data_IF_586738029138
#
_entry.id   IF_586738029138
#
_cell.length_a   1.000
_cell.length_b   1.000
_cell.length_c   1.000
_cell.angle_alpha   90.00
_cell.angle_beta   90.00
_cell.angle_gamma   90.00
#
_symmetry.space_group_name_H-M   'P 1'
#
loop_
_entity.id
_entity.type
_entity.pdbx_description
1 polymer ?
#
# COMPACT_ATOMS: atom_id res chain seq x y z
N UNK A 1 -4.54 -15.89 -9.13
CA UNK A 1 -4.55 -14.02 -8.21
C UNK A 1 -3.47 -13.36 -7.99
N UNK A 2 -2.39 -13.01 -8.61
CA UNK A 2 -1.17 -12.33 -7.83
C UNK A 2 -1.34 -10.73 -7.13
N UNK A 3 -0.66 -10.71 -5.95
CA UNK A 3 -0.93 -9.83 -5.23
C UNK A 3 0.10 -8.96 -5.42
N UNK A 4 0.07 -8.03 -5.19
CA UNK A 4 1.62 -6.55 -4.86
C UNK A 4 1.35 -5.89 -3.35
N UNK A 5 1.97 -6.26 -2.80
CA UNK A 5 1.53 -5.29 -1.35
C UNK A 5 2.44 -4.39 -0.76
N UNK A 6 2.32 -3.34 -1.02
CA UNK A 6 3.33 -2.26 -0.55
C UNK A 6 3.25 -1.19 -0.11
N UNK A 7 3.95 -0.79 0.81
CA UNK A 7 4.09 0.31 1.67
C UNK A 7 5.32 0.50 2.65
N UNK A 8 5.38 1.94 3.44
CA UNK A 8 6.99 2.04 4.04
C UNK A 8 7.07 0.44 5.10
N UNK A 9 8.43 0.76 5.61
CA UNK A 9 8.29 -0.32 6.77
C UNK A 9 7.78 -0.12 7.99
N UNK A 10 7.56 -0.60 9.25
CA UNK A 10 7.31 -0.35 10.22
C UNK A 10 5.50 -0.15 10.53
N UNK A 11 4.54 0.58 11.04
CA UNK A 11 3.25 0.02 11.20
C UNK A 11 2.48 0.13 10.15
N UNK A 12 2.89 0.77 8.78
CA UNK A 12 2.38 0.32 7.52
C UNK A 12 2.61 -0.94 7.32
N UNK A 13 3.47 -1.82 7.57
CA UNK A 13 3.45 -2.71 7.29
C UNK A 13 3.39 -3.87 7.86
N UNK A 14 3.48 -3.63 8.75
CA UNK A 14 2.79 -4.24 9.95
C UNK A 14 1.26 -4.56 9.72
N UNK A 15 0.41 -3.59 9.53
CA UNK A 15 -0.73 -3.57 9.31
C UNK A 15 -1.00 -4.28 7.87
N UNK A 16 -0.26 -4.91 6.76
CA UNK A 16 -0.39 -5.44 5.38
C UNK A 16 -0.26 -6.71 5.89
N UNK A 17 1.11 -6.79 6.79
CA UNK A 17 1.19 -8.83 7.35
C UNK A 17 0.47 -9.00 7.91
N UNK A 18 -0.87 -8.23 8.85
CA UNK A 18 -1.63 -8.55 9.67
C UNK A 18 -3.14 -9.31 9.01
N UNK A 19 -2.58 -8.55 7.95
CA UNK A 19 -4.18 -9.35 6.74
C UNK A 19 -3.95 -10.71 6.03
N UNK A 20 -2.76 -11.46 6.76
CA UNK A 20 -3.07 -12.61 6.08
C UNK A 20 -3.90 -13.40 5.53
N UNK A 21 -5.17 -13.47 6.13
CA UNK A 21 -6.11 -14.22 4.99
C UNK A 21 -6.51 -13.74 3.59
N UNK A 22 -5.75 -12.45 3.50
CA UNK A 22 -6.07 -11.73 2.00
C UNK A 22 -5.68 -12.23 1.10
N UNK A 23 -4.14 -12.42 1.58
CA UNK A 23 -2.54 -12.84 0.78
C UNK A 23 -1.91 -14.31 0.75
N UNK A 24 -1.88 -15.09 2.05
CA UNK A 24 -1.31 -16.18 1.98
C UNK A 24 -1.46 -17.19 1.71
N UNK A 25 -2.91 -17.36 1.20
CA UNK A 25 -2.83 -18.43 -0.21
C UNK A 25 -3.08 -17.80 -1.70
N UNK A 26 -2.17 -16.97 -1.50
CA UNK A 26 -1.82 -15.79 -3.23
C UNK A 26 -0.63 -16.29 -3.40
N UNK A 27 -0.45 -16.02 -4.97
CA UNK A 27 1.17 -15.61 -5.51
C UNK A 27 0.77 -13.90 -4.60
N UNK A 28 2.00 -13.41 -4.20
CA UNK A 28 2.28 -11.95 -3.96
C UNK A 28 3.87 -12.13 -4.02
N UNK A 29 4.20 -10.76 -3.98
CA UNK A 29 5.33 -9.86 -3.57
C UNK A 29 5.30 -8.88 -3.06
N UNK A 30 6.25 -8.26 -1.82
CA UNK A 30 6.25 -7.09 -1.22
C UNK A 30 6.80 -5.99 -2.09
N UNK A 31 6.19 -4.63 -1.54
CA UNK A 31 7.59 -3.55 -1.78
C UNK A 31 7.75 -2.78 -0.64
N UNK A 32 8.64 -2.29 0.04
CA UNK A 32 8.82 -2.13 1.33
C UNK A 32 10.32 -1.13 1.01
N UNK A 33 10.73 -0.59 2.35
CA UNK A 33 12.07 0.40 2.31
C UNK A 33 12.92 -1.68 2.88
N UNK A 34 14.15 -1.05 2.51
CA UNK A 34 15.36 -2.05 2.76
C UNK A 34 15.99 -1.81 3.90
N UNK A 35 14.91 -2.07 5.21
CA UNK A 35 15.44 -1.73 6.55
C UNK A 35 15.41 -3.10 7.53
N UNK A 36 15.95 -3.05 8.71
CA UNK A 36 16.13 -4.49 9.35
C UNK A 36 14.96 -5.51 9.35
N UNK A 37 13.89 -4.33 10.16
CA UNK A 37 12.55 -4.66 10.44
C UNK A 37 11.54 -5.50 9.34
N UNK A 38 11.77 -4.76 8.26
CA UNK A 38 11.34 -5.34 7.23
C UNK A 38 11.46 -6.54 6.96
N UNK A 39 13.38 -6.79 6.92
CA UNK A 39 13.84 -8.02 6.45
C UNK A 39 13.57 -9.07 7.35
N UNK A 40 13.06 -8.50 8.70
CA UNK A 40 12.94 -9.81 9.78
C UNK A 40 11.61 -10.12 9.47
N UNK A 41 10.48 -9.13 9.32
CA UNK A 41 8.91 -9.52 9.24
C UNK A 41 8.79 -10.82 7.83
N UNK A 42 9.50 -10.49 6.53
CA UNK A 42 9.27 -10.73 5.10
C UNK A 42 10.44 -11.63 4.93
N UNK A 43 11.11 -12.48 5.84
CA UNK A 43 11.93 -13.88 5.54
C UNK A 43 11.00 -14.67 4.88
N UNK A 44 11.95 -15.20 3.62
CA UNK A 44 11.18 -16.13 3.24
C UNK A 44 10.44 -15.56 2.01
N UNK A 45 10.18 -14.39 2.29
CA UNK A 45 9.05 -13.91 0.91
C UNK A 45 9.95 -13.36 -0.32
N UNK A 46 9.16 -12.69 -1.24
CA UNK A 46 9.81 -12.13 -2.06
C UNK A 46 9.72 -10.61 -2.12
N UNK A 47 10.81 -10.28 -2.20
CA UNK A 47 10.69 -8.55 -1.59
C UNK A 47 11.34 -7.35 -2.61
N UNK A 48 10.85 -6.68 -3.04
CA UNK A 48 11.40 -5.79 -4.08
C UNK A 48 11.69 -4.17 -2.99
N UNK A 49 12.96 -4.21 -2.72
CA UNK A 49 13.47 -2.36 -1.50
C UNK A 49 12.68 -1.54 -3.26
N UNK A 50 12.26 -0.74 -2.28
CA UNK A 50 12.07 1.23 -2.72
C UNK A 50 12.84 1.98 -1.52
N UNK A 51 12.99 3.35 -2.23
CA UNK A 51 13.87 4.14 -2.09
C UNK A 51 13.22 4.91 -0.46
N UNK A 52 13.85 5.48 0.23
CA UNK A 52 13.70 6.05 1.32
C UNK A 52 14.08 7.35 1.71
N UNK A 53 14.27 8.17 2.57
CA UNK A 53 12.85 8.74 2.89
C UNK A 53 11.49 9.25 1.76
N UNK A 54 10.48 8.70 2.07
CA UNK A 54 9.16 9.14 1.35
C UNK A 54 8.83 10.79 1.21
N UNK A 55 8.89 10.70 3.28
CA UNK A 55 8.32 12.15 3.15
C UNK A 55 8.95 13.18 2.70
N UNK A 56 7.90 14.19 2.05
CA UNK A 56 7.99 15.64 1.19
C UNK A 56 9.96 14.91 0.23
N UNK A 57 9.74 13.92 -0.26
CA UNK A 57 11.33 13.69 -1.08
C UNK A 57 10.86 13.33 -2.62
N UNK A 58 10.79 14.51 -3.16
CA UNK A 58 10.50 14.71 -4.76
C UNK A 58 11.21 13.85 -5.65
N UNK A 59 12.65 13.75 -5.28
CA UNK A 59 13.73 12.52 -5.61
C UNK A 59 13.19 11.37 -5.66
N UNK A 60 13.23 10.91 -4.04
CA UNK A 60 12.63 9.25 -3.81
C UNK A 60 11.43 9.06 -4.63
N UNK A 61 10.67 9.92 -4.60
CA UNK A 61 9.18 9.73 -5.17
C UNK A 61 8.96 9.27 -6.86
N UNK A 62 10.36 10.08 -7.59
CA UNK A 62 10.50 9.54 -8.77
C UNK A 62 11.06 8.91 -9.20
N UNK A 63 12.18 8.28 -8.27
CA UNK A 63 12.88 6.80 -8.01
C UNK A 63 11.84 5.78 -8.12
N UNK A 64 10.80 5.67 -7.04
CA UNK A 64 9.70 4.87 -6.61
C UNK A 64 8.94 4.81 -7.70
N UNK A 65 8.71 6.20 -8.68
CA UNK A 65 7.78 5.69 -9.95
C UNK A 65 8.80 4.96 -10.92
N UNK A 66 10.24 5.25 -11.10
CA UNK A 66 10.61 3.90 -11.80
C UNK A 66 10.45 2.67 -11.37
N UNK A 67 11.15 2.86 -9.95
CA UNK A 67 10.85 1.20 -9.46
C UNK A 67 9.47 0.65 -9.87
N UNK A 68 8.27 1.15 -9.68
CA UNK A 68 6.87 0.87 -9.85
C UNK A 68 6.81 0.47 -11.56
N UNK A 69 7.42 1.31 -12.22
CA UNK A 69 7.20 1.14 -13.26
C UNK A 69 8.26 -0.43 -13.90
N UNK A 70 9.48 -0.60 -13.45
CA UNK A 70 10.23 -1.54 -13.44
C UNK A 70 8.73 -2.64 -12.66
N UNK A 71 8.46 -2.93 -11.59
CA UNK A 71 8.56 -3.94 -10.96
C UNK A 71 7.08 -4.35 -11.76
N UNK A 72 6.22 -3.87 -11.89
CA UNK A 72 4.60 -3.83 -12.00
C UNK A 72 4.16 -4.66 -13.58
N UNK A 73 5.26 -4.13 -14.06
CA UNK A 73 5.53 -4.70 -15.95
C UNK A 73 6.44 -6.15 -15.53
N UNK A 74 7.26 -6.44 -14.69
CA UNK A 74 7.68 -7.51 -14.61
C UNK A 74 7.18 -8.77 -13.73
N UNK A 75 6.21 -8.09 -12.93
CA UNK A 75 5.48 -9.24 -11.80
C UNK A 75 4.04 -9.33 -12.36
N UNK A 76 3.48 -8.10 -13.08
CA UNK A 76 2.19 -8.22 -13.09
C UNK A 76 0.70 -8.16 -12.49
N UNK A 77 0.70 -8.09 -11.18
CA UNK A 77 0.20 -8.72 -10.46
C UNK A 77 -1.62 -7.88 -10.56
N UNK A 78 -2.40 -8.60 -10.42
CA UNK A 78 -3.86 -8.65 -10.59
C UNK A 78 -4.47 -7.81 -9.24
N UNK A 79 -3.94 -7.15 -8.07
CA UNK A 79 -4.46 -6.47 -7.26
C UNK A 79 -3.00 -5.62 -6.42
N UNK A 80 -3.24 -4.69 -6.70
CA UNK A 80 -2.10 -3.94 -5.48
C UNK A 80 -3.24 -3.49 -4.50
N UNK A 81 -2.00 -3.86 -3.00
CA UNK A 81 -2.93 -3.45 -1.47
C UNK A 81 -1.70 -2.86 -1.12
N UNK A 82 -2.35 -1.33 -0.34
CA UNK A 82 -1.65 -0.22 0.37
C UNK A 82 -2.05 0.06 1.83
N UNK A 83 -1.20 -0.20 2.82
CA UNK A 83 -2.21 0.87 4.09
C UNK A 83 -1.39 1.68 4.41
N UNK A 84 -0.20 2.50 3.61
CA UNK A 84 -0.18 3.97 2.98
C UNK A 84 1.93 3.88 2.79
N UNK A 85 2.06 4.84 3.16
CA UNK A 85 3.40 5.89 2.83
C UNK A 85 3.28 6.59 1.40
N UNK A 86 4.24 7.20 1.06
CA UNK A 86 3.91 7.96 0.13
C UNK A 86 4.56 7.23 -1.36
N UNK A 87 5.08 5.74 -0.74
CA UNK A 87 5.93 4.89 -1.69
C UNK A 87 4.58 4.05 -2.44
N UNK A 88 3.55 4.75 -1.69
CA UNK A 88 2.09 3.35 -2.46
C UNK A 88 1.43 4.77 -3.84
N UNK A 89 1.61 6.11 -3.32
CA UNK A 89 1.61 6.74 -4.81
C UNK A 89 1.67 6.27 -6.06
N UNK A 90 3.03 6.43 -6.62
CA UNK A 90 3.09 5.86 -7.84
C UNK A 90 3.17 4.69 -7.75
N UNK A 91 3.09 3.31 -7.41
CA UNK A 91 2.53 2.23 -7.49
C UNK A 91 1.33 2.10 -7.89
N UNK A 92 0.02 2.76 -6.64
CA UNK A 92 -1.17 3.17 -7.12
C UNK A 92 -1.37 3.62 -9.13
N UNK A 93 -0.79 4.84 -9.17
CA UNK A 93 -1.33 5.61 -10.21
C UNK A 93 -0.75 4.59 -11.56
N UNK A 94 0.05 3.93 -11.40
CA UNK A 94 0.90 3.09 -12.34
C UNK A 94 0.03 1.77 -12.51
N UNK A 95 -0.40 1.32 -11.75
CA UNK A 95 -1.40 0.11 -11.30
C UNK A 95 -2.78 0.65 -12.37
N UNK A 96 -3.06 1.47 -12.02
CA UNK A 96 -4.16 1.94 -12.28
C UNK A 96 -4.35 2.30 -13.97
N UNK A 97 -2.86 2.74 -14.45
CA UNK A 97 -3.05 2.94 -15.66
C UNK A 97 -3.21 1.23 -16.59
N UNK A 98 -2.81 0.43 -15.67
CA UNK A 98 -2.19 -0.73 -16.45
C UNK A 98 -3.69 -1.56 -15.87
N UNK A 99 -4.69 -0.91 -15.88
CA UNK A 99 -6.38 -1.89 -15.46
C UNK A 99 -6.14 -2.55 -14.35
N UNK A 100 -5.43 -2.51 -13.78
CA UNK A 100 -5.09 -3.46 -12.24
C UNK A 100 -6.47 -2.69 -11.25
N UNK A 101 -6.31 -3.70 -10.20
CA UNK A 101 -7.61 -3.39 -8.70
C UNK A 101 -6.33 -2.97 -7.83
N UNK A 102 -7.21 -2.25 -7.41
CA UNK A 102 -6.54 -1.16 -5.89
C UNK A 102 -7.32 -1.28 -5.11
N UNK A 103 -7.09 -1.67 -3.82
CA UNK A 103 -7.38 -1.36 -2.00
C UNK A 103 -6.26 -0.69 -1.75
N UNK A 104 -6.74 0.28 -1.10
CA UNK A 104 -5.60 1.27 -0.05
C UNK A 104 -6.93 1.18 1.46
N UNK A 105 -5.86 0.72 2.44
CA UNK A 105 -6.11 1.19 4.14
C UNK A 105 -5.68 1.57 4.70
N UNK A 106 -6.76 2.66 5.28
CA UNK A 106 -6.19 4.43 6.03
C UNK A 106 -5.76 3.30 7.36
N UNK A 107 -4.32 3.86 7.71
CA UNK A 107 -3.84 3.09 9.03
C UNK A 107 -4.92 3.44 10.09
N UNK A 108 -4.44 2.52 11.20
CA UNK A 108 -5.59 2.38 12.77
C UNK A 108 -5.62 3.91 13.27
N UNK A 109 -4.36 4.37 13.56
CA UNK A 109 -4.09 6.13 14.30
C UNK A 109 -4.83 7.01 13.31
N UNK A 110 -5.70 6.50 12.31
CA UNK A 110 -6.49 8.09 11.36
C UNK A 110 -7.60 7.88 12.09
N UNK A 111 -8.24 8.50 12.69
CA UNK A 111 -9.86 8.38 13.43
C UNK A 111 -10.74 9.52 12.83
N UNK A 112 -10.35 10.33 12.46
CA UNK A 112 -11.06 11.38 11.70
C UNK A 112 -9.92 12.36 10.98
N UNK A 113 -8.62 12.10 10.71
CA UNK A 113 -8.17 12.70 9.91
C UNK A 113 -7.15 12.33 8.58
N UNK A 114 -7.25 12.35 7.61
CA UNK A 114 -7.06 11.64 6.38
C UNK A 114 -5.30 11.62 6.34
N UNK A 115 -4.39 10.97 5.77
CA UNK A 115 -3.19 11.40 5.39
C UNK A 115 -3.45 12.05 3.80
N UNK A 116 -2.06 12.20 3.51
CA UNK A 116 -1.87 12.50 2.36
C UNK A 116 -2.07 11.46 0.89
N UNK A 117 -1.14 10.66 1.89
CA UNK A 117 -1.30 9.68 0.49
C UNK A 117 -2.78 8.61 0.23
N UNK A 118 -3.83 8.53 1.44
CA UNK A 118 -4.92 8.26 1.31
C UNK A 118 -5.77 9.25 0.32
N UNK A 119 -5.57 10.28 0.30
CA UNK A 119 -6.04 11.46 0.14
C UNK A 119 -6.31 11.47 -1.37
N UNK A 120 -4.61 11.22 -1.94
CA UNK A 120 -4.24 11.36 -3.41
C UNK A 120 -4.20 9.46 -4.09
N UNK A 121 -4.98 8.94 -3.23
CA UNK A 121 -5.69 8.14 -3.94
C UNK A 121 -6.67 7.36 -3.73
N UNK A 122 -7.58 8.20 -3.23
CA UNK A 122 -8.68 8.19 -2.96
C UNK A 122 -9.87 8.22 -4.15
N UNK A 123 -9.27 8.92 -5.28
CA UNK A 123 -10.25 9.11 -6.66
C UNK A 123 -10.42 8.16 -7.34
N UNK A 124 -9.32 7.05 -7.74
CA UNK A 124 -8.79 6.32 -8.05
C UNK A 124 -9.01 4.80 -7.87
N UNK A 125 -8.86 4.58 -6.63
CA UNK A 125 -8.97 2.99 -5.90
C UNK A 125 -10.03 2.00 -6.08
N UNK A 126 -10.12 1.09 -6.33
CA UNK A 126 -11.56 0.48 -6.52
C UNK A 126 -12.11 0.25 -5.29
N UNK A 127 -11.73 -0.17 -3.89
CA UNK A 127 -11.96 -0.04 -2.87
C UNK A 127 -10.92 1.15 -1.37
N UNK A 128 -11.64 1.95 -0.72
CA UNK A 128 -10.74 2.17 0.66
C UNK A 128 -11.54 1.90 1.50
N UNK A 129 -10.49 1.28 2.42
CA UNK A 129 -11.33 0.76 4.27
C UNK A 129 -10.89 2.06 4.68
N UNK A 130 -11.52 1.73 5.96
CA UNK A 130 -11.03 2.90 7.25
C UNK A 130 -11.27 2.21 8.30
N UNK A 131 -10.36 2.34 9.48
CA UNK A 131 -10.85 1.56 10.82
C UNK A 131 -11.76 2.56 11.42
N UNK A 132 -12.22 3.43 11.05
CA UNK A 132 -13.36 4.21 12.14
C UNK A 132 -14.38 5.01 11.45
N UNK A 133 -15.57 4.74 11.70
CA UNK A 133 -16.80 5.12 11.43
C UNK A 133 -16.35 6.78 11.09
N UNK A 134 -15.42 7.73 11.39
CA UNK A 134 -15.24 9.42 11.81
C UNK A 134 -14.98 9.30 10.50
N UNK A 135 -14.21 8.47 9.32
CA UNK A 135 -13.56 8.40 8.34
C UNK A 135 -14.23 8.50 7.24
N UNK A 136 -15.24 8.33 7.63
CA UNK A 136 -16.73 8.35 6.34
C UNK A 136 -17.28 9.25 5.88
N UNK A 137 -16.95 10.70 7.25
CA UNK A 137 -17.61 11.83 6.78
C UNK A 137 -16.47 12.43 5.52
N UNK A 138 -15.06 11.99 5.68
CA UNK A 138 -13.57 12.55 4.89
C UNK A 138 -13.65 12.04 3.47
N UNK A 139 -14.24 10.56 3.08
CA UNK A 139 -14.28 9.31 2.40
C UNK A 139 -15.48 8.88 2.24
N UNK A 140 -16.33 9.38 1.84
CA UNK A 140 -18.29 8.54 1.87
C UNK A 140 -18.55 7.41 1.26
N UNK A 141 -17.02 6.88 0.24
CA UNK A 141 -17.56 5.58 -0.26
C UNK A 141 -16.60 4.41 0.40
N UNK A 142 -15.74 4.86 1.50
CA UNK A 142 -15.38 4.09 2.51
C UNK A 142 -15.99 2.79 3.35
N UNK A 143 -15.38 1.77 3.08
CA UNK A 143 -15.98 1.14 3.78
C UNK A 143 -15.12 0.88 5.28
N UNK A 144 -16.03 0.19 6.34
CA UNK A 144 -15.12 0.33 7.77
C UNK A 144 -15.51 -1.50 7.99
N UNK A 145 -14.74 -2.14 7.53
CA UNK A 145 -14.60 -3.64 8.30
C UNK A 145 -14.25 -4.15 9.46
N UNK A 146 -14.15 -3.07 10.26
CA UNK A 146 -13.71 -2.90 11.94
C UNK A 146 -12.01 -3.02 11.58
N UNK A 147 -11.64 -3.23 12.97
CA UNK A 147 -9.87 -2.49 13.25
C UNK A 147 -9.69 -3.57 12.73
N UNK A 148 -8.08 -3.68 12.62
CA UNK A 148 -7.22 -4.45 12.25
C UNK A 148 -6.55 -5.24 13.43
N UNK A 149 -5.99 -3.95 14.12
CA UNK A 149 -5.92 -4.39 15.83
C UNK A 149 -6.80 -4.73 16.92
#
# INVERSE_FOLDING_TARGET
>A
MKVCLVGSSGGHLTHLYMLKPLWENKKRFWVTFDKEDAKSMLKGEKVYPCYFPTNRNIKNLIKNTFVALRVLRKEKPDLVISSGAAVAVPFFYIAKLMGKKLIYIEVFDRIDKPTLTGKLVYPIVDEFIVQWDEMKKVYPKAINLGSIF
#
